data_IF_865869954781
#
_entry.id   IF_865869954781
#
_cell.length_a   1.000
_cell.length_b   1.000
_cell.length_c   1.000
_cell.angle_alpha   90.00
_cell.angle_beta   90.00
_cell.angle_gamma   90.00
#
_symmetry.space_group_name_H-M   'P 1'
#
loop_
_entity.id
_entity.type
_entity.pdbx_description
1 polymer ?
#
# COMPACT_ATOMS: atom_id res chain seq x y z
N UNK A 1 -5.39 -13.79 -11.53
CA UNK A 1 -4.47 -13.42 -11.53
C UNK A 1 -4.47 -13.97 -9.69
N UNK A 2 -2.97 -13.86 -8.52
CA UNK A 2 -3.77 -14.06 -7.11
C UNK A 2 -2.97 -12.26 -6.94
N UNK A 3 -3.82 -11.39 -6.03
CA UNK A 3 -3.66 -10.41 -6.10
C UNK A 3 -2.47 -10.62 -4.73
N UNK A 4 -1.46 -9.65 -4.79
CA UNK A 4 -0.51 -9.80 -3.70
C UNK A 4 -0.65 -8.70 -2.84
N UNK A 5 -0.51 -8.82 -1.11
CA UNK A 5 -0.64 -8.56 -0.24
C UNK A 5 0.85 -7.65 0.13
N UNK A 6 0.59 -6.71 0.82
CA UNK A 6 1.70 -5.62 0.73
C UNK A 6 1.57 -5.08 2.23
N UNK A 7 2.42 -5.45 3.43
CA UNK A 7 2.65 -4.48 4.73
C UNK A 7 3.25 -3.22 4.68
N UNK A 8 2.94 -2.32 4.76
CA UNK A 8 3.64 -0.95 4.85
C UNK A 8 3.79 -0.08 6.25
N UNK A 9 4.93 -0.34 6.76
CA UNK A 9 5.16 0.00 8.24
C UNK A 9 4.96 2.13 7.99
N UNK A 10 4.12 2.50 9.00
CA UNK A 10 4.59 3.89 8.50
C UNK A 10 3.57 4.53 7.49
N UNK A 11 2.78 3.76 7.13
CA UNK A 11 1.71 4.04 5.84
C UNK A 11 0.70 5.47 6.09
N UNK A 12 0.63 5.98 7.22
CA UNK A 12 0.41 7.32 7.40
C UNK A 12 1.38 8.40 7.33
N UNK A 13 2.54 8.15 6.76
CA UNK A 13 3.17 9.46 6.76
C UNK A 13 3.16 10.03 5.11
N UNK A 14 4.00 11.05 5.15
CA UNK A 14 3.97 12.40 3.83
C UNK A 14 4.18 11.00 2.57
N UNK A 15 5.27 10.06 2.94
CA UNK A 15 5.96 9.39 1.13
C UNK A 15 5.00 8.07 1.67
N UNK A 16 4.86 7.73 2.77
CA UNK A 16 3.68 6.39 3.31
C UNK A 16 2.87 6.39 2.25
N UNK A 17 2.27 7.43 2.67
CA UNK A 17 0.19 7.57 2.38
C UNK A 17 0.26 8.12 0.95
N UNK A 18 1.33 8.33 -0.01
CA UNK A 18 0.96 8.12 -1.24
C UNK A 18 1.67 6.80 -2.01
N UNK A 19 2.46 5.72 -1.40
CA UNK A 19 2.75 5.02 -1.95
C UNK A 19 1.65 4.37 -1.53
N UNK A 20 0.74 4.20 -0.61
CA UNK A 20 -0.18 3.28 -0.30
C UNK A 20 -1.49 3.44 -1.70
N UNK A 21 -1.63 4.75 -2.02
CA UNK A 21 -2.47 5.30 -3.23
C UNK A 21 -2.02 4.50 -4.29
N UNK A 22 -0.74 4.79 -4.55
CA UNK A 22 -0.09 4.19 -6.03
C UNK A 22 -0.36 2.70 -5.93
N UNK A 23 -0.32 2.10 -4.81
CA UNK A 23 -0.15 0.02 -4.76
C UNK A 23 -1.35 0.11 -5.01
N UNK A 24 -2.67 1.10 -4.23
CA UNK A 24 -4.07 0.24 -4.43
C UNK A 24 -4.58 0.78 -5.90
N UNK A 25 -4.11 1.43 -6.22
CA UNK A 25 -4.19 1.82 -7.96
C UNK A 25 -3.85 1.24 -8.99
N UNK A 26 -2.61 0.36 -8.60
CA UNK A 26 -2.20 -0.96 -9.48
C UNK A 26 -2.44 -2.37 -8.66
N UNK A 27 -3.48 -2.17 -8.00
CA UNK A 27 -4.50 -3.47 -7.95
C UNK A 27 -3.85 -4.41 -6.68
N UNK A 28 -3.08 -3.86 -6.04
CA UNK A 28 -2.38 -4.28 -4.36
C UNK A 28 -3.37 -4.31 -3.71
N UNK A 29 -3.30 -5.39 -2.85
CA UNK A 29 -4.07 -5.38 -1.11
C UNK A 29 -2.77 -4.49 -0.70
N UNK A 30 -3.29 -3.24 -0.48
CA UNK A 30 -2.28 -2.72 0.88
C UNK A 30 -2.67 -2.65 2.29
N UNK A 31 -1.84 -3.17 3.36
CA UNK A 31 -2.08 -3.16 4.73
C UNK A 31 -1.06 -2.27 5.47
N UNK A 32 -1.21 -1.55 6.20
CA UNK A 32 -0.79 -0.40 6.84
C UNK A 32 -0.37 -0.85 8.36
N UNK A 33 1.01 -0.62 8.80
CA UNK A 33 1.15 -0.60 10.23
C UNK A 33 1.38 0.20 11.09
#
# INVERSE_FOLDING_TARGET
>A
MRRRSILITGGAGFIGSHLCNLLIKEGYRVICL
#
